data_IF_293879963099
#
_entry.id   IF_293879963099
#
_cell.length_a   1.000
_cell.length_b   1.000
_cell.length_c   1.000
_cell.angle_alpha   90.00
_cell.angle_beta   90.00
_cell.angle_gamma   90.00
#
_symmetry.space_group_name_H-M   'P 1'
#
loop_
_entity.id
_entity.type
_entity.pdbx_description
1 polymer ?
#
# COMPACT_ATOMS: atom_id res chain seq x y z
N UNK A 1 -6.67 29.03 -51.48
CA UNK A 1 -5.94 29.60 -50.41
C UNK A 1 -6.95 29.01 -49.14
N UNK A 2 -6.62 27.97 -48.41
CA UNK A 2 -7.17 27.23 -46.91
C UNK A 2 -6.59 25.74 -46.61
N UNK A 3 -5.44 25.75 -46.14
CA UNK A 3 -5.02 24.22 -45.93
C UNK A 3 -4.83 24.23 -43.86
N UNK A 4 -5.80 23.93 -43.77
CA UNK A 4 -6.05 23.24 -42.42
C UNK A 4 -4.67 22.61 -42.21
N UNK A 5 -4.34 22.70 -41.52
CA UNK A 5 -3.06 22.28 -40.89
C UNK A 5 -3.77 21.40 -39.68
N UNK A 6 -3.77 19.97 -39.92
CA UNK A 6 -4.05 19.27 -38.75
C UNK A 6 -3.11 19.05 -37.53
N UNK A 7 -2.91 19.70 -36.48
CA UNK A 7 -2.11 19.69 -35.16
C UNK A 7 -1.38 18.30 -34.97
N UNK A 8 -0.34 17.79 -35.14
CA UNK A 8 0.54 16.77 -34.88
C UNK A 8 0.03 16.47 -33.95
N UNK A 9 -0.25 14.48 -34.61
CA UNK A 9 -0.10 13.58 -33.05
C UNK A 9 0.91 13.58 -32.17
N UNK A 10 1.16 14.52 -31.23
CA UNK A 10 2.31 13.85 -30.38
C UNK A 10 1.78 12.06 -29.49
N UNK A 11 2.39 11.16 -30.75
CA UNK A 11 2.44 10.31 -30.09
C UNK A 11 2.89 10.07 -28.55
N UNK A 12 2.36 9.50 -27.66
CA UNK A 12 2.28 8.88 -26.14
C UNK A 12 4.04 8.24 -26.53
N UNK A 13 4.95 8.75 -25.33
CA UNK A 13 6.11 7.72 -25.43
C UNK A 13 5.69 6.73 -23.94
N UNK A 14 6.38 5.62 -24.29
CA UNK A 14 6.27 4.74 -23.53
C UNK A 14 7.22 5.15 -22.38
N UNK A 15 7.07 4.87 -21.15
CA UNK A 15 8.04 5.45 -20.10
C UNK A 15 8.57 3.95 -19.80
N UNK A 16 8.96 3.04 -20.11
CA UNK A 16 9.09 1.28 -19.51
C UNK A 16 10.90 1.30 -18.69
N UNK A 17 10.98 1.37 -17.80
CA UNK A 17 11.67 1.53 -16.58
C UNK A 17 11.95 2.00 -15.50
N UNK A 18 12.72 2.53 -14.64
CA UNK A 18 12.90 2.66 -13.48
C UNK A 18 13.09 4.31 -12.90
N UNK A 19 11.91 5.31 -12.30
CA UNK A 19 12.30 6.57 -12.15
C UNK A 19 12.85 6.90 -10.66
N UNK A 20 14.14 7.38 -10.68
CA UNK A 20 13.84 7.71 -9.31
C UNK A 20 13.50 8.85 -8.92
N UNK A 21 12.59 9.45 -7.79
CA UNK A 21 12.04 10.30 -7.71
C UNK A 21 12.35 11.24 -6.39
N UNK A 22 12.78 12.03 -6.24
CA UNK A 22 12.70 13.04 -5.19
C UNK A 22 11.64 14.48 -4.96
N UNK A 23 10.62 14.16 -4.13
CA UNK A 23 10.39 15.46 -3.75
C UNK A 23 10.66 15.79 -2.59
N UNK A 24 11.10 17.44 -2.99
CA UNK A 24 11.87 17.80 -1.49
C UNK A 24 10.97 19.10 -1.13
N UNK A 25 10.69 20.24 -1.48
CA UNK A 25 9.86 20.88 -0.95
C UNK A 25 9.13 22.12 -1.75
N UNK A 26 7.51 22.32 -1.65
CA UNK A 26 7.39 23.54 -2.27
C UNK A 26 7.70 24.74 -1.55
N UNK A 27 7.08 26.25 -2.37
CA UNK A 27 7.50 27.41 -1.62
C UNK A 27 6.09 28.20 -2.00
N UNK A 28 5.68 29.08 -1.18
CA UNK A 28 4.37 30.03 -1.47
C UNK A 28 2.85 29.75 -1.43
N UNK A 29 3.08 27.88 -0.61
CA UNK A 29 1.23 27.50 -1.62
C UNK A 29 -0.08 28.77 -0.96
N UNK A 30 -0.78 28.62 -1.58
CA UNK A 30 -1.85 29.37 -1.17
C UNK A 30 -2.74 29.07 0.34
N UNK A 31 -3.12 29.89 1.54
CA UNK A 31 -3.68 29.50 2.31
C UNK A 31 -5.51 29.31 2.27
N UNK A 32 -5.34 28.06 2.16
CA UNK A 32 -6.97 27.37 1.70
C UNK A 32 -7.91 27.47 2.68
N UNK A 33 -8.19 28.62 3.49
CA UNK A 33 -9.33 28.66 4.60
C UNK A 33 -10.20 29.08 4.40
N UNK A 34 -10.47 30.05 3.26
CA UNK A 34 -11.43 31.65 3.39
C UNK A 34 -12.78 30.32 2.53
N UNK A 35 -12.68 29.09 2.01
CA UNK A 35 -14.29 28.46 1.43
C UNK A 35 -14.95 27.81 2.61
N UNK A 36 -14.28 27.29 3.48
CA UNK A 36 -14.68 26.13 4.43
C UNK A 36 -15.18 27.01 5.58
N UNK A 37 -14.60 28.42 5.85
CA UNK A 37 -15.28 29.49 6.72
C UNK A 37 -16.65 29.82 6.52
N UNK A 38 -16.64 30.02 4.96
CA UNK A 38 -18.35 30.43 4.50
C UNK A 38 -19.28 29.05 4.62
N UNK A 39 -18.94 28.09 4.67
CA UNK A 39 -19.43 27.08 4.93
C UNK A 39 -20.08 26.38 5.60
N UNK A 40 -19.16 26.48 7.03
CA UNK A 40 -19.51 26.40 8.36
C UNK A 40 -20.27 27.32 8.95
N UNK A 41 -19.94 28.97 7.99
CA UNK A 41 -21.43 29.97 8.45
C UNK A 41 -22.33 29.99 8.21
N UNK A 42 -22.67 29.42 6.78
CA UNK A 42 -23.80 29.04 6.31
C UNK A 42 -24.82 27.99 6.94
N UNK A 43 -24.03 27.01 7.44
CA UNK A 43 -24.46 26.37 8.26
C UNK A 43 -24.78 26.13 9.61
N UNK A 44 -24.38 27.12 10.48
CA UNK A 44 -24.34 27.69 11.43
C UNK A 44 -25.56 29.17 11.40
N UNK A 45 -25.54 29.74 10.73
CA UNK A 45 -26.92 30.71 10.09
C UNK A 45 -28.16 30.37 10.00
N UNK A 46 -28.39 28.96 9.69
CA UNK A 46 -29.46 28.25 9.34
C UNK A 46 -30.37 27.57 10.81
N UNK A 47 -29.15 27.76 11.96
CA UNK A 47 -29.96 27.19 12.86
C UNK A 47 -29.99 28.54 14.27
N UNK A 48 -29.86 30.00 14.35
CA UNK A 48 -30.82 30.74 14.66
C UNK A 48 -31.63 31.56 14.20
N UNK A 49 -32.90 30.89 14.85
CA UNK A 49 -33.77 31.53 15.19
C UNK A 49 -34.00 32.01 16.46
N UNK A 50 -34.20 32.78 17.24
CA UNK A 50 -34.84 33.88 18.03
C UNK A 50 -34.35 33.47 19.54
N UNK A 51 -33.68 34.26 20.06
CA UNK A 51 -34.34 35.10 21.22
C UNK A 51 -32.86 36.11 21.70
N UNK A 52 -33.47 37.59 22.37
CA UNK A 52 -33.51 38.18 22.63
C UNK A 52 -32.99 38.46 23.79
N UNK A 53 -31.39 38.77 24.37
CA UNK A 53 -31.16 39.28 25.61
C UNK A 53 -29.85 40.07 25.54
N UNK A 54 -29.96 41.12 26.48
CA UNK A 54 -29.11 42.65 26.47
C UNK A 54 -27.91 42.25 27.09
N UNK A 55 -27.33 43.50 26.71
CA UNK A 55 -25.45 43.61 27.17
C UNK A 55 -25.57 44.22 28.75
N UNK A 56 -24.68 43.95 29.22
CA UNK A 56 -24.27 45.37 29.64
C UNK A 56 -22.48 44.91 29.55
N UNK A 57 -22.03 45.51 29.27
CA UNK A 57 -20.34 46.33 29.70
C UNK A 57 -19.24 46.13 30.36
N UNK A 58 -18.49 46.22 28.99
CA UNK A 58 -16.94 46.94 29.51
C UNK A 58 -15.63 46.11 29.79
N UNK A 59 -14.70 45.91 28.78
CA UNK A 59 -13.43 45.11 29.17
C UNK A 59 -12.55 45.62 28.25
N UNK A 60 -11.94 46.45 27.98
CA UNK A 60 -10.40 46.44 27.63
C UNK A 60 -10.19 45.46 26.39
N UNK A 61 -9.98 46.34 25.01
CA UNK A 61 -9.33 45.82 23.70
C UNK A 61 -8.45 45.27 23.67
N UNK A 62 -8.16 44.23 24.03
CA UNK A 62 -6.96 43.14 23.98
C UNK A 62 -7.09 42.80 22.32
N UNK A 63 -6.42 43.19 21.40
CA UNK A 63 -6.26 42.94 20.09
C UNK A 63 -5.51 41.39 20.45
N UNK A 64 -6.47 40.10 20.66
CA UNK A 64 -6.07 38.74 20.39
C UNK A 64 -5.92 39.34 19.14
N UNK A 65 -4.28 39.29 18.02
CA UNK A 65 -4.54 39.12 16.62
C UNK A 65 -4.30 37.58 16.61
N UNK A 66 -5.56 37.26 16.18
CA UNK A 66 -6.03 35.56 15.53
C UNK A 66 -4.85 35.44 14.77
N UNK A 67 -3.85 34.61 15.42
CA UNK A 67 -2.88 34.03 14.64
C UNK A 67 -3.35 33.15 13.55
N UNK A 68 -3.33 33.86 12.29
CA UNK A 68 -3.51 33.22 11.34
C UNK A 68 -2.97 31.90 11.18
N UNK A 69 -3.19 31.05 11.51
CA UNK A 69 -3.34 29.43 11.41
C UNK A 69 -3.83 28.96 10.25
N UNK A 70 -2.24 28.74 9.77
CA UNK A 70 -1.97 28.25 8.25
C UNK A 70 -2.09 26.63 8.38
N UNK A 71 -3.99 26.47 7.74
CA UNK A 71 -4.87 25.21 7.56
C UNK A 71 -4.55 24.47 6.50
N UNK A 72 -3.13 24.91 5.33
CA UNK A 72 -3.01 23.90 4.24
C UNK A 72 -1.84 22.78 5.16
N UNK A 73 -2.62 21.79 4.87
CA UNK A 73 -1.93 20.04 5.06
C UNK A 73 -1.58 19.49 3.50
N UNK A 74 -0.39 19.94 3.30
CA UNK A 74 -0.10 19.91 1.39
C UNK A 74 0.34 18.42 1.22
N UNK A 75 -0.10 17.72 0.15
CA UNK A 75 0.78 16.69 -0.36
C UNK A 75 0.95 16.76 -1.67
N UNK A 76 1.69 15.40 -2.56
CA UNK A 76 1.30 15.86 -3.71
C UNK A 76 1.24 14.10 -4.29
N UNK A 77 0.69 13.87 -5.57
CA UNK A 77 0.13 12.64 -5.83
C UNK A 77 1.13 13.38 -7.46
N UNK A 78 1.81 11.76 -8.03
CA UNK A 78 2.78 11.78 -9.10
C UNK A 78 1.73 10.75 -10.28
N UNK A 79 0.96 11.47 -11.26
CA UNK A 79 0.56 10.64 -12.06
C UNK A 79 1.06 10.19 -13.27
N UNK A 80 0.93 8.99 -13.76
CA UNK A 80 0.95 8.84 -14.95
C UNK A 80 -0.82 8.82 -15.55
N UNK A 81 -0.42 10.02 -17.14
CA UNK A 81 -1.50 9.43 -17.62
C UNK A 81 -2.76 10.04 -15.86
N UNK A 82 -3.56 9.05 -15.74
CA UNK A 82 -4.98 8.90 -14.63
C UNK A 82 -4.39 8.21 -13.76
N UNK A 83 -3.47 7.02 -13.32
CA UNK A 83 -2.42 6.45 -12.69
C UNK A 83 -1.73 7.05 -11.60
N UNK A 84 -2.28 7.12 -10.54
CA UNK A 84 -1.32 7.41 -9.28
C UNK A 84 -0.52 6.58 -9.05
N UNK A 85 1.09 6.81 -9.36
CA UNK A 85 2.14 6.12 -8.96
C UNK A 85 3.27 6.19 -8.25
N UNK A 86 2.75 7.64 -7.81
CA UNK A 86 3.74 7.46 -5.98
C UNK A 86 2.57 8.88 -5.11
N UNK A 87 2.36 9.12 -3.96
CA UNK A 87 2.12 9.73 -3.22
C UNK A 87 3.13 10.45 -1.85
N UNK A 88 3.15 11.62 -1.58
CA UNK A 88 3.77 12.12 -0.46
C UNK A 88 2.84 11.87 0.85
N UNK A 89 3.49 11.78 1.86
CA UNK A 89 2.96 12.09 3.23
C UNK A 89 2.49 13.41 2.90
N UNK A 90 1.42 13.95 3.93
CA UNK A 90 1.08 15.00 4.47
C UNK A 90 1.47 16.21 5.18
N UNK A 91 2.16 16.93 5.38
CA UNK A 91 2.70 17.56 6.07
C UNK A 91 1.57 18.98 6.58
N UNK A 92 1.59 18.94 7.88
CA UNK A 92 0.45 19.35 8.53
C UNK A 92 0.76 21.19 8.52
N UNK A 93 -0.52 21.65 8.41
CA UNK A 93 -0.50 23.72 8.90
C UNK A 93 1.04 24.15 8.38
N UNK A 94 0.95 24.20 6.87
CA UNK A 94 2.11 24.94 6.13
C UNK A 94 1.92 24.89 4.92
N UNK A 95 2.38 26.18 4.18
CA UNK A 95 2.28 26.80 2.81
C UNK A 95 3.84 26.71 2.26
N UNK A 96 5.10 26.32 3.26
CA UNK A 96 5.56 25.89 2.65
C UNK A 96 6.42 24.36 3.17
N UNK A 97 5.66 23.61 2.36
CA UNK A 97 6.49 21.85 3.23
C UNK A 97 7.96 21.62 2.47
N UNK A 98 8.38 20.93 3.33
CA UNK A 98 9.51 19.92 3.34
C UNK A 98 9.32 18.48 3.56
N UNK A 99 9.08 18.10 2.37
CA UNK A 99 8.41 16.35 2.30
C UNK A 99 9.87 15.90 2.62
N UNK A 100 11.07 15.84 1.68
CA UNK A 100 12.45 15.09 1.49
C UNK A 100 12.41 13.66 1.46
N UNK A 101 11.18 13.55 0.21
CA UNK A 101 10.85 11.84 -0.03
C UNK A 101 11.26 11.60 -1.15
N UNK A 102 11.63 10.30 -1.36
CA UNK A 102 12.61 8.94 -2.32
C UNK A 102 11.74 8.77 -2.51
N UNK A 103 11.43 8.37 -3.81
CA UNK A 103 10.36 7.21 -4.37
C UNK A 103 11.25 6.74 -5.79
N UNK A 104 11.21 4.79 -5.43
CA UNK A 104 11.74 4.04 -6.69
C UNK A 104 10.78 3.58 -7.03
N UNK A 105 10.45 4.17 -8.45
CA UNK A 105 9.03 3.96 -9.24
C UNK A 105 9.23 3.51 -10.81
N UNK A 106 8.74 1.82 -10.68
CA UNK A 106 8.63 1.25 -11.98
C UNK A 106 7.79 1.61 -12.92
N UNK A 107 8.05 2.08 -14.02
CA UNK A 107 7.02 2.71 -14.97
C UNK A 107 6.91 1.53 -15.61
N UNK A 108 5.90 1.66 -16.30
CA UNK A 108 5.44 0.81 -17.63
C UNK A 108 4.10 1.36 -18.37
N UNK A 109 4.10 2.70 -18.63
CA UNK A 109 3.03 3.61 -19.20
C UNK A 109 3.13 4.40 -20.54
N UNK A 110 2.35 4.61 -21.32
CA UNK A 110 2.48 5.40 -22.23
C UNK A 110 1.92 6.58 -21.81
N UNK A 111 2.99 7.50 -21.76
CA UNK A 111 2.68 9.23 -21.55
C UNK A 111 3.08 10.72 -22.06
N UNK A 112 2.39 11.18 -22.47
CA UNK A 112 2.59 12.70 -22.58
C UNK A 112 3.65 13.42 -21.76
N UNK A 113 3.42 13.11 -20.26
CA UNK A 113 4.05 13.80 -19.45
C UNK A 113 3.44 12.99 -18.34
N UNK A 114 5.02 13.18 -17.35
CA UNK A 114 4.15 12.81 -15.19
C UNK A 114 3.50 14.04 -14.88
N UNK A 115 2.67 14.16 -14.20
CA UNK A 115 1.98 15.05 -13.94
C UNK A 115 2.19 14.96 -12.18
N UNK A 116 3.06 16.18 -11.95
CA UNK A 116 2.93 16.27 -10.22
C UNK A 116 1.66 17.43 -9.52
N UNK A 117 0.84 16.79 -8.97
CA UNK A 117 -0.37 17.66 -8.38
C UNK A 117 -0.29 17.86 -6.82
N UNK A 118 -0.04 19.20 -7.00
CA UNK A 118 -0.17 19.42 -5.80
C UNK A 118 -1.73 19.76 -4.67
N UNK A 119 -2.22 19.06 -3.36
CA UNK A 119 -3.56 19.34 -3.11
C UNK A 119 -3.40 19.61 -1.49
N UNK A 120 -4.40 19.76 -1.23
CA UNK A 120 -4.53 19.82 0.30
C UNK A 120 -5.32 18.93 0.90
N UNK A 121 -4.96 18.26 2.01
CA UNK A 121 -5.74 17.61 2.52
C UNK A 121 -6.25 18.13 3.89
N UNK A 122 -7.62 18.58 3.45
CA UNK A 122 -8.47 18.75 4.67
C UNK A 122 -9.71 17.92 4.97
N UNK A 123 -10.24 17.98 6.29
CA UNK A 123 -11.34 17.05 6.86
C UNK A 123 -12.77 16.61 5.96
N UNK A 124 -13.19 17.64 5.01
CA UNK A 124 -14.39 17.57 4.74
C UNK A 124 -13.66 17.08 2.52
N UNK A 125 -12.14 16.28 2.26
CA UNK A 125 -12.10 16.30 1.07
C UNK A 125 -10.80 17.00 0.37
N UNK A 126 -9.83 16.12 -0.33
CA UNK A 126 -8.65 16.88 -1.14
C UNK A 126 -9.03 18.10 -1.99
N UNK A 127 -8.38 18.94 -1.74
CA UNK A 127 -8.74 20.34 -2.67
C UNK A 127 -7.26 20.28 -3.59
N UNK A 128 -7.10 20.18 -4.84
CA UNK A 128 -6.10 20.59 -5.86
C UNK A 128 -5.61 22.10 -5.85
N UNK A 129 -4.49 22.32 -5.15
CA UNK A 129 -3.75 23.18 -4.98
C UNK A 129 -3.29 23.22 -6.68
N UNK A 130 -2.48 23.02 -7.57
CA UNK A 130 -2.19 22.97 -8.55
C UNK A 130 -1.52 21.55 -9.57
N UNK A 131 -1.15 22.06 -10.92
CA UNK A 131 0.12 20.75 -10.92
C UNK A 131 0.94 21.32 -11.31
N UNK A 132 2.34 20.47 -12.14
CA UNK A 132 3.31 20.56 -12.54
C UNK A 132 3.07 19.73 -13.71
N UNK A 133 3.43 19.60 -14.90
CA UNK A 133 4.24 18.66 -15.84
C UNK A 133 5.19 18.70 -16.90
N UNK A 134 5.53 17.13 -16.40
CA UNK A 134 7.01 16.90 -16.83
C UNK A 134 6.79 16.61 -18.03
N UNK A 135 6.99 17.19 -19.37
CA UNK A 135 7.25 16.17 -20.34
C UNK A 135 8.01 14.91 -20.45
N UNK A 136 7.25 13.90 -21.01
CA UNK A 136 7.56 12.59 -21.21
C UNK A 136 9.02 12.70 -21.99
N UNK A 137 9.10 13.21 -23.17
CA UNK A 137 10.37 13.34 -24.02
C UNK A 137 11.74 14.21 -23.34
N UNK A 138 11.48 14.31 -22.36
CA UNK A 138 12.52 14.99 -21.15
C UNK A 138 13.01 14.00 -20.23
N UNK A 139 11.84 13.03 -19.54
CA UNK A 139 12.49 11.95 -18.86
C UNK A 139 12.80 11.45 -19.55
N UNK A 140 12.31 10.92 -20.59
CA UNK A 140 13.34 9.81 -21.60
C UNK A 140 14.26 9.32 -21.97
N UNK A 141 15.13 10.99 -21.90
CA UNK A 141 16.38 10.67 -22.19
C UNK A 141 17.52 10.55 -21.15
N UNK A 142 16.80 10.49 -19.87
CA UNK A 142 18.00 9.86 -18.54
C UNK A 142 18.55 10.77 -17.87
N UNK A 143 18.79 12.02 -18.42
CA UNK A 143 19.48 13.43 -17.93
C UNK A 143 18.69 13.27 -16.51
N UNK A 144 19.56 14.10 -15.39
CA UNK A 144 19.18 14.21 -14.50
C UNK A 144 18.31 15.66 -14.62
N UNK A 145 16.82 15.69 -14.00
CA UNK A 145 16.17 17.28 -13.91
C UNK A 145 16.27 17.48 -12.18
N UNK A 146 16.96 18.69 -12.18
CA UNK A 146 17.10 18.99 -10.90
C UNK A 146 16.18 20.44 -10.97
N UNK A 147 14.97 21.18 -10.50
CA UNK A 147 14.89 22.25 -10.73
C UNK A 147 13.79 22.84 -10.05
N UNK A 148 13.20 24.38 -9.57
CA UNK A 148 12.13 24.69 -9.33
C UNK A 148 11.24 24.48 -10.51
N UNK A 149 10.13 24.31 -10.32
CA UNK A 149 8.97 24.35 -10.83
C UNK A 149 8.03 24.77 -10.55
N UNK A 150 6.99 25.92 -11.34
CA UNK A 150 5.98 26.56 -11.25
C UNK A 150 4.91 25.88 -10.97
N UNK A 151 4.30 26.54 -9.71
CA UNK A 151 3.07 24.94 -10.15
C UNK A 151 1.64 26.35 -10.59
N UNK A 152 1.29 25.42 -11.92
CA UNK A 152 -0.30 26.01 -12.51
C UNK A 152 -1.51 25.57 -12.09
N UNK A 153 -2.02 26.35 -11.99
CA UNK A 153 -3.85 26.44 -11.95
C UNK A 153 -3.52 26.98 -10.14
N UNK A 154 -2.60 27.39 -9.84
CA UNK A 154 -2.66 28.06 -8.60
C UNK A 154 -3.16 29.21 -8.83
N UNK A 155 -3.73 29.60 -7.24
CA UNK A 155 -4.02 31.02 -7.42
C UNK A 155 -3.56 32.02 -7.00
N UNK A 156 -2.19 31.86 -6.61
CA UNK A 156 -0.73 32.55 -6.20
C UNK A 156 0.32 32.17 -7.46
N UNK A 157 0.95 33.10 -8.04
CA UNK A 157 1.12 32.90 -9.05
C UNK A 157 3.03 32.78 -8.95
N UNK A 158 3.34 33.37 -7.43
CA UNK A 158 5.13 32.71 -6.72
C UNK A 158 4.95 31.18 -6.20
N UNK A 159 4.03 30.30 -6.54
CA UNK A 159 3.52 28.94 -5.94
C UNK A 159 4.99 27.89 -6.73
N UNK A 160 5.79 27.42 -6.25
CA UNK A 160 6.66 26.31 -6.72
C UNK A 160 7.20 25.09 -6.48
N UNK A 161 7.46 24.19 -6.91
CA UNK A 161 7.95 22.91 -5.99
C UNK A 161 9.53 22.48 -6.82
N UNK A 162 10.14 21.89 -5.93
CA UNK A 162 11.40 21.23 -6.34
C UNK A 162 11.42 20.15 -6.60
N UNK A 163 11.65 19.73 -7.45
CA UNK A 163 11.85 18.44 -8.20
C UNK A 163 13.24 17.58 -8.41
N UNK A 164 13.66 16.09 -7.92
CA UNK A 164 14.54 15.93 -8.49
C UNK A 164 14.35 14.83 -9.15
N UNK A 165 14.53 13.74 -10.29
CA UNK A 165 13.96 13.02 -11.22
C UNK A 165 15.04 12.31 -12.25
N UNK A 166 15.26 11.36 -12.36
CA UNK A 166 16.24 10.78 -13.02
C UNK A 166 15.66 9.45 -13.57
N UNK A 167 15.54 9.02 -14.84
CA UNK A 167 14.95 7.79 -15.79
C UNK A 167 16.19 7.04 -16.24
N UNK A 168 15.87 5.45 -15.92
CA UNK A 168 16.97 4.86 -16.60
C UNK A 168 15.87 3.79 -17.38
N UNK A 169 15.59 3.41 -18.86
CA UNK A 169 14.87 3.01 -19.42
C UNK A 169 15.53 1.48 -18.77
N UNK A 170 14.05 0.45 -19.48
CA UNK A 170 14.37 -0.80 -19.13
C UNK A 170 15.63 -1.46 -19.44
N UNK A 171 15.92 -1.35 -20.90
CA UNK A 171 16.62 -2.01 -21.43
C UNK A 171 18.50 -1.76 -21.65
N UNK A 172 18.85 -0.13 -20.76
CA UNK A 172 19.88 0.32 -20.47
C UNK A 172 19.79 -0.11 -18.74
N UNK A 173 19.04 -0.56 -18.16
CA UNK A 173 19.29 -1.13 -16.81
C UNK A 173 19.61 -2.22 -16.88
N UNK A 174 21.20 -2.36 -16.49
CA UNK A 174 22.04 -3.52 -16.32
C UNK A 174 21.45 -4.80 -15.15
N UNK A 175 20.27 -4.40 -14.56
CA UNK A 175 19.52 -5.25 -13.40
C UNK A 175 18.47 -6.20 -14.26
N UNK A 176 18.31 -5.77 -15.23
CA UNK A 176 17.01 -6.60 -16.28
C UNK A 176 18.00 -7.41 -17.34
N UNK A 177 19.30 -7.24 -17.54
CA UNK A 177 20.13 -7.58 -18.61
C UNK A 177 20.21 -9.77 -18.48
N UNK A 178 20.27 -9.81 -17.36
CA UNK A 178 21.00 -11.24 -16.77
C UNK A 178 19.81 -11.48 -15.68
N UNK A 179 19.45 -12.93 -15.96
CA UNK A 179 18.03 -13.22 -14.85
C UNK A 179 19.18 -13.76 -13.53
N UNK A 180 18.75 -14.65 -12.30
CA UNK A 180 19.62 -14.68 -11.32
C UNK A 180 21.05 -14.89 -11.09
N UNK A 181 21.66 -14.84 -12.42
CA UNK A 181 23.05 -15.12 -12.27
C UNK A 181 24.03 -14.16 -12.17
N UNK A 182 23.38 -12.72 -11.87
CA UNK A 182 24.37 -11.97 -11.14
C UNK A 182 24.37 -11.29 -9.59
N UNK A 183 25.34 -11.49 -8.85
CA UNK A 183 25.62 -11.37 -7.79
C UNK A 183 24.88 -10.55 -6.47
N UNK A 184 23.92 -9.59 -7.56
CA UNK A 184 22.87 -8.80 -7.19
C UNK A 184 21.38 -9.32 -7.29
N UNK A 185 20.92 -10.49 -7.35
CA UNK A 185 19.90 -11.19 -7.79
C UNK A 185 18.68 -11.32 -6.40
N UNK A 186 19.15 -10.48 -5.86
CA UNK A 186 17.79 -9.85 -4.81
C UNK A 186 16.79 -8.64 -5.31
N UNK A 187 15.34 -8.92 -4.90
CA UNK A 187 14.87 -7.44 -4.88
C UNK A 187 15.59 -6.39 -4.49
N UNK A 188 15.24 -5.41 -4.55
CA UNK A 188 15.86 -4.30 -4.42
C UNK A 188 15.16 -3.13 -3.60
N UNK A 189 15.19 -2.93 -2.77
CA UNK A 189 14.48 -1.45 -1.65
C UNK A 189 13.24 -2.76 -1.09
N UNK A 190 13.81 -3.29 -0.35
CA UNK A 190 12.44 -4.56 0.56
C UNK A 190 13.04 -4.41 1.74
N UNK A 191 11.68 -4.18 2.30
CA UNK A 191 11.73 -4.73 4.10
C UNK A 191 12.53 -5.89 4.57
N UNK A 192 12.73 -6.60 3.79
CA UNK A 192 13.40 -7.55 3.92
C UNK A 192 14.33 -8.22 2.90
N UNK A 193 15.72 -8.48 3.33
CA UNK A 193 16.64 -8.71 2.75
C UNK A 193 16.85 -10.11 2.16
N UNK A 194 17.01 -10.44 1.06
CA UNK A 194 17.82 -11.67 0.84
C UNK A 194 18.46 -12.50 1.87
N UNK A 195 18.40 -14.06 2.22
CA UNK A 195 18.80 -14.60 3.28
C UNK A 195 19.51 -16.03 2.45
N UNK A 196 20.72 -16.13 2.47
CA UNK A 196 21.11 -17.00 2.23
C UNK A 196 21.42 -18.11 3.13
N UNK A 197 21.64 -19.76 2.45
CA UNK A 197 21.80 -20.40 2.99
C UNK A 197 20.16 -21.41 3.27
N UNK A 198 19.04 -20.91 3.01
CA UNK A 198 18.05 -21.36 3.51
C UNK A 198 17.68 -22.44 2.99
N UNK A 199 16.61 -23.58 3.41
CA UNK A 199 16.03 -24.84 2.27
C UNK A 199 14.73 -24.02 2.14
N UNK A 200 13.79 -24.31 0.93
CA UNK A 200 12.64 -24.26 1.06
C UNK A 200 12.05 -25.35 0.14
N UNK A 201 10.96 -25.51 0.88
CA UNK A 201 9.81 -26.75 0.27
C UNK A 201 9.06 -26.61 -0.18
N UNK A 202 8.92 -27.15 -1.31
CA UNK A 202 7.82 -26.88 -2.14
C UNK A 202 6.98 -27.77 -1.91
N UNK A 203 5.45 -27.25 -2.03
CA UNK A 203 3.70 -27.54 -1.93
C UNK A 203 3.32 -27.45 -2.91
N UNK A 204 2.85 -28.58 -3.69
CA UNK A 204 1.83 -28.82 -4.38
C UNK A 204 0.38 -29.20 -3.72
N UNK A 205 -0.47 -28.43 -3.63
CA UNK A 205 -1.71 -28.33 -3.11
C UNK A 205 -1.39 -29.09 -1.54
N UNK A 206 -2.77 -29.47 -0.26
CA UNK A 206 -2.54 -30.03 0.64
C UNK A 206 -1.66 -31.27 1.18
N UNK A 207 -1.95 -31.93 0.45
CA UNK A 207 -1.59 -33.52 -0.33
C UNK A 207 -1.14 -33.56 -1.38
N UNK A 208 -0.46 -35.00 -1.63
CA UNK A 208 -0.09 -35.42 -2.99
C UNK A 208 -0.23 -36.87 -2.94
N UNK A 209 -0.37 -37.70 -3.09
CA UNK A 209 -1.07 -39.07 -2.79
C UNK A 209 0.12 -39.80 -3.87
N UNK A 210 1.15 -40.73 -3.18
CA UNK A 210 2.07 -41.57 -3.47
C UNK A 210 1.71 -42.20 -5.35
N UNK A 211 2.85 -41.81 -5.89
CA UNK A 211 2.79 -42.16 -7.15
C UNK A 211 1.42 -41.99 -8.17
N UNK A 212 0.95 -40.77 -7.84
CA UNK A 212 0.25 -40.47 -9.41
C UNK A 212 1.09 -39.01 -10.17
N UNK A 213 1.73 -38.79 -8.97
CA UNK A 213 2.43 -37.89 -10.59
C UNK A 213 3.76 -38.30 -11.31
N UNK A 214 4.31 -38.08 -12.12
CA UNK A 214 5.29 -38.96 -13.10
C UNK A 214 6.73 -38.07 -12.24
N UNK A 215 7.41 -39.08 -12.59
CA UNK A 215 9.07 -39.18 -11.88
C UNK A 215 9.63 -37.62 -12.87
N UNK A 216 10.14 -36.74 -12.29
CA UNK A 216 10.72 -35.55 -12.69
C UNK A 216 12.02 -35.40 -12.61
N UNK A 217 12.85 -36.04 -13.15
CA UNK A 217 14.55 -35.99 -13.11
C UNK A 217 15.22 -35.17 -12.58
N UNK A 218 15.77 -34.67 -12.24
CA UNK A 218 16.92 -33.47 -11.60
C UNK A 218 17.95 -33.80 -11.92
N UNK A 219 19.22 -32.23 -11.67
CA UNK A 219 20.29 -32.16 -11.72
C UNK A 219 20.88 -33.71 -10.41
N UNK A 220 22.36 -33.89 -10.81
CA UNK A 220 23.01 -34.89 -10.09
C UNK A 220 21.91 -36.86 -10.01
N UNK A 221 21.14 -36.69 -11.22
CA UNK A 221 20.20 -37.80 -11.11
C UNK A 221 19.70 -37.78 -9.91
N UNK A 222 19.28 -36.99 -9.45
CA UNK A 222 17.57 -36.99 -8.39
C UNK A 222 16.49 -36.95 -9.39
N UNK A 223 15.95 -37.53 -7.80
CA UNK A 223 14.24 -37.39 -8.68
C UNK A 223 13.68 -36.17 -7.58
N UNK A 224 12.89 -35.59 -8.01
CA UNK A 224 11.86 -34.96 -7.66
C UNK A 224 11.15 -35.39 -6.98
N UNK A 225 10.95 -34.95 -5.96
CA UNK A 225 10.04 -35.63 -4.43
C UNK A 225 9.24 -34.25 -4.29
N UNK A 226 7.85 -34.71 -4.22
CA UNK A 226 6.46 -33.95 -3.95
C UNK A 226 6.52 -34.14 -2.81
N UNK A 227 6.45 -33.52 -1.69
CA UNK A 227 6.44 -33.09 -0.31
C UNK A 227 4.99 -32.95 -0.41
N UNK A 228 3.93 -33.09 1.20
CA UNK A 228 2.89 -33.24 1.84
C UNK A 228 2.40 -32.24 2.77
N UNK A 229 2.40 -31.04 2.19
CA UNK A 229 2.05 -29.83 3.03
C UNK A 229 1.18 -30.05 4.51
N UNK A 230 0.25 -30.81 4.38
CA UNK A 230 -0.73 -30.41 5.58
C UNK A 230 -0.45 -31.43 6.39
N UNK A 231 0.60 -32.70 6.19
CA UNK A 231 1.93 -33.82 6.94
C UNK A 231 2.57 -32.89 7.92
N UNK A 232 3.28 -31.92 6.69
CA UNK A 232 4.55 -31.25 7.37
C UNK A 232 3.86 -30.23 7.96
N UNK A 233 2.94 -29.43 7.85
CA UNK A 233 2.29 -28.82 8.78
C UNK A 233 2.18 -29.38 10.33
N UNK A 234 1.18 -30.98 10.21
CA UNK A 234 0.88 -31.42 11.24
C UNK A 234 1.81 -31.79 12.13
N UNK A 235 2.84 -32.55 12.07
CA UNK A 235 4.18 -32.65 12.59
C UNK A 235 4.80 -31.38 13.36
N UNK A 236 5.08 -30.41 12.46
CA UNK A 236 5.47 -29.45 12.83
C UNK A 236 4.55 -28.95 13.80
N UNK A 237 3.28 -28.57 14.38
CA UNK A 237 2.61 -28.39 15.23
C UNK A 237 2.91 -29.81 16.18
N UNK A 238 2.84 -30.29 16.27
CA UNK A 238 2.82 -31.46 17.11
C UNK A 238 4.46 -31.59 18.02
N UNK A 239 4.96 -31.11 17.01
CA UNK A 239 6.77 -31.59 17.79
C UNK A 239 6.94 -30.02 18.50
N UNK A 240 6.19 -28.73 18.29
CA UNK A 240 6.52 -27.86 18.49
C UNK A 240 7.25 -27.69 20.22
N UNK A 241 7.80 -27.07 20.31
CA UNK A 241 8.01 -27.22 22.07
C UNK A 241 7.91 -25.97 23.09
N UNK A 242 7.92 -24.64 22.03
CA UNK A 242 7.81 -23.48 22.84
C UNK A 242 6.68 -22.29 21.61
N UNK A 243 6.82 -22.54 20.80
CA UNK A 243 5.94 -21.25 20.18
C UNK A 243 5.66 -22.10 18.67
N UNK A 244 3.78 -21.88 19.08
CA UNK A 244 3.28 -22.06 17.28
C UNK A 244 2.29 -20.13 17.23
N UNK A 245 2.58 -20.04 15.98
CA UNK A 245 2.00 -18.62 15.41
C UNK A 245 1.74 -19.20 14.27
N UNK A 246 0.03 -18.78 14.40
CA UNK A 246 -0.87 -19.15 13.22
C UNK A 246 -1.50 -17.51 12.75
N UNK A 247 -1.17 -17.14 11.49
CA UNK A 247 -1.82 -16.11 10.88
C UNK A 247 -2.96 -16.80 9.87
N UNK A 248 -4.33 -16.26 9.72
CA UNK A 248 -4.83 -16.45 8.88
C UNK A 248 -5.76 -15.33 8.46
N UNK A 249 -6.40 -15.80 7.11
CA UNK A 249 -7.28 -15.23 7.12
C UNK A 249 -9.00 -15.65 7.02
N UNK A 250 -8.59 -16.79 7.32
CA UNK A 250 -9.23 -17.99 7.91
C UNK A 250 -9.09 -18.96 8.56
N UNK A 251 -9.69 -19.53 9.38
CA UNK A 251 -9.31 -20.61 10.15
C UNK A 251 -10.05 -21.53 10.43
N UNK A 252 -10.56 -23.14 10.10
CA UNK A 252 -11.38 -23.82 10.60
C UNK A 252 -10.53 -24.96 11.42
N UNK A 253 -11.28 -24.67 12.85
CA UNK A 253 -10.57 -25.57 13.84
C UNK A 253 -11.06 -27.07 13.85
N UNK A 254 -12.31 -27.51 12.99
CA UNK A 254 -13.07 -28.83 13.40
C UNK A 254 -12.05 -29.82 11.87
N UNK A 255 -10.97 -29.02 11.09
CA UNK A 255 -10.54 -29.84 10.00
C UNK A 255 -9.42 -30.79 10.52
N UNK A 256 -9.09 -31.53 10.27
CA UNK A 256 -7.99 -32.54 10.36
C UNK A 256 -7.16 -32.42 9.17
N UNK A 257 -5.76 -32.45 9.35
CA UNK A 257 -4.71 -31.82 8.66
C UNK A 257 -4.33 -33.31 7.83
N UNK A 258 -4.45 -34.51 8.24
CA UNK A 258 -3.66 -35.76 7.57
C UNK A 258 -5.01 -36.38 7.87
N UNK A 259 -5.16 -37.02 6.47
CA UNK A 259 -6.24 -37.66 6.32
C UNK A 259 -5.92 -38.97 5.52
N UNK A 260 -4.98 -39.30 5.06
CA UNK A 260 -4.32 -40.09 4.31
C UNK A 260 -3.11 -40.23 4.84
N UNK A 261 -2.52 -40.89 6.17
CA UNK A 261 -1.26 -40.57 6.28
C UNK A 261 0.05 -41.74 5.80
N UNK A 262 0.54 -41.39 5.36
CA UNK A 262 2.16 -41.29 4.54
C UNK A 262 3.27 -41.55 5.72
N UNK A 263 3.18 -41.07 6.61
CA UNK A 263 4.26 -41.66 8.05
C UNK A 263 3.52 -41.70 9.07
N UNK A 264 4.03 -42.42 10.28
CA UNK A 264 2.98 -42.47 11.47
C UNK A 264 2.79 -41.20 12.15
N UNK A 265 1.30 -41.11 12.61
CA UNK A 265 1.38 -39.73 13.23
C UNK A 265 2.11 -39.37 15.16
N UNK A 266 2.34 -38.14 14.73
CA UNK A 266 2.47 -37.71 15.89
C UNK A 266 1.56 -37.33 17.11
N UNK A 267 1.97 -37.42 18.04
CA UNK A 267 1.24 -37.11 19.43
C UNK A 267 0.32 -36.44 18.99
N UNK A 268 -1.23 -36.53 19.09
CA UNK A 268 -2.29 -35.65 18.50
C UNK A 268 -2.55 -35.09 16.89
N UNK A 269 -1.61 -36.07 16.19
CA UNK A 269 -1.73 -35.53 14.98
C UNK A 269 -2.92 -36.40 14.32
N UNK A 270 -3.65 -37.00 14.58
CA UNK A 270 -5.37 -37.83 14.12
C UNK A 270 -6.22 -36.46 14.87
N UNK A 271 -5.99 -35.62 15.67
CA UNK A 271 -6.76 -34.78 16.25
C UNK A 271 -7.61 -33.53 15.37
N UNK A 272 -8.55 -33.20 15.45
CA UNK A 272 -8.83 -31.82 14.63
C UNK A 272 -8.04 -30.50 15.32
N UNK A 273 -7.90 -29.67 13.87
CA UNK A 273 -6.82 -28.70 14.36
C UNK A 273 -6.84 -27.91 15.69
N UNK A 274 -8.40 -27.54 16.08
CA UNK A 274 -8.57 -26.87 17.09
C UNK A 274 -8.15 -27.73 18.31
N UNK A 275 -8.45 -28.88 18.34
CA UNK A 275 -8.00 -30.01 19.50
C UNK A 275 -6.78 -29.71 19.70
N UNK A 276 -5.65 -30.31 18.61
CA UNK A 276 -4.33 -30.38 18.87
C UNK A 276 -3.49 -29.04 19.24
N UNK A 277 -4.18 -27.75 18.79
CA UNK A 277 -4.04 -26.73 19.38
C UNK A 277 -4.16 -25.94 20.55
N UNK A 278 -5.02 -26.54 21.06
CA UNK A 278 -5.41 -26.48 22.62
C UNK A 278 -4.88 -27.61 23.23
N UNK A 279 -4.55 -28.92 22.69
CA UNK A 279 -3.83 -30.25 23.38
C UNK A 279 -2.09 -29.01 23.71
N UNK A 280 -1.78 -28.96 22.65
CA UNK A 280 -0.11 -28.31 22.80
C UNK A 280 -0.26 -26.94 23.56
N UNK A 281 -1.33 -26.38 24.04
CA UNK A 281 -1.42 -25.03 24.58
C UNK A 281 -1.28 -25.49 25.89
N UNK A 282 -2.36 -26.69 26.05
CA UNK A 282 -1.59 -27.36 28.09
C UNK A 282 -0.96 -28.33 27.97
N UNK A 283 -0.46 -28.31 27.23
CA UNK A 283 1.55 -29.40 27.22
C UNK A 283 2.62 -27.65 27.74
N UNK A 284 1.96 -26.46 27.22
CA UNK A 284 2.94 -25.14 28.19
C UNK A 284 3.27 -24.52 27.02
N UNK A 285 3.22 -25.26 25.47
CA UNK A 285 3.58 -24.63 24.08
C UNK A 285 2.79 -23.28 24.08
N UNK A 286 3.58 -22.00 23.69
CA UNK A 286 2.64 -20.81 23.74
C UNK A 286 2.14 -20.79 22.24
N UNK A 287 0.79 -20.93 22.30
CA UNK A 287 -0.30 -20.74 21.00
C UNK A 287 -0.70 -19.36 21.05
N UNK A 288 -0.56 -18.73 19.94
CA UNK A 288 -0.60 -17.49 19.50
C UNK A 288 -1.31 -17.75 17.94
N UNK A 289 -2.47 -16.71 17.63
CA UNK A 289 -3.13 -16.85 16.65
C UNK A 289 -3.80 -15.42 16.22
N UNK A 290 -3.55 -15.05 14.73
CA UNK A 290 -3.66 -13.90 14.35
C UNK A 290 -4.97 -14.10 13.11
N UNK A 291 -6.30 -13.85 13.47
CA UNK A 291 -7.20 -14.82 12.63
C UNK A 291 -7.79 -13.08 12.20
N UNK A 292 -7.76 -12.76 10.65
CA UNK A 292 -8.72 -12.07 10.56
C UNK A 292 -10.09 -11.09 10.74
N UNK A 293 -10.48 -10.51 10.97
CA UNK A 293 -11.84 -9.98 11.88
C UNK A 293 -12.89 -9.38 10.60
N UNK A 294 -13.73 -10.23 10.42
CA UNK A 294 -14.20 -8.95 8.59
C UNK A 294 -15.30 -8.92 9.50
N UNK A 295 -15.27 -7.42 10.07
CA UNK A 295 -16.34 -6.54 11.05
C UNK A 295 -17.18 -6.22 9.74
N UNK A 296 -17.57 -6.49 8.39
CA UNK A 296 -18.87 -6.68 7.25
C UNK A 296 -19.66 -7.54 7.48
N UNK A 297 -18.99 -8.88 7.69
CA UNK A 297 -19.90 -9.89 7.99
C UNK A 297 -20.74 -10.14 8.74
N UNK A 298 -21.09 -9.51 9.96
CA UNK A 298 -21.94 -9.52 11.34
C UNK A 298 -23.43 -8.77 10.44
N UNK A 299 -23.54 -8.08 9.46
CA UNK A 299 -24.64 -7.63 9.15
C UNK A 299 -25.71 -8.77 7.84
N UNK A 300 -26.89 -9.19 8.82
CA UNK A 300 -27.64 -10.25 8.59
C UNK A 300 -28.26 -9.91 7.24
N UNK A 301 -28.35 -8.75 6.99
CA UNK A 301 -29.04 -8.05 5.15
C UNK A 301 -28.05 -8.78 4.02
N UNK A 302 -27.24 -9.19 3.54
CA UNK A 302 -26.63 -9.48 2.49
C UNK A 302 -25.54 -10.76 2.29
N UNK A 303 -27.00 -11.81 2.76
CA UNK A 303 -26.64 -13.40 2.89
C UNK A 303 -26.41 -13.67 1.52
N UNK A 304 -25.44 -13.51 0.54
CA UNK A 304 -24.93 -13.52 -0.60
C UNK A 304 -23.62 -14.16 -0.89
N UNK A 305 -23.28 -15.13 -0.44
CA UNK A 305 -22.42 -16.42 -0.62
C UNK A 305 -22.40 -17.65 0.36
N UNK A 306 -23.30 -18.51 -0.02
CA UNK A 306 -22.80 -19.86 0.77
C UNK A 306 -21.72 -19.99 -0.05
N UNK A 307 -20.14 -20.48 1.17
CA UNK A 307 -19.57 -21.57 1.12
C UNK A 307 -18.39 -21.15 2.20
N UNK A 308 -18.09 -19.93 3.34
CA UNK A 308 -17.10 -19.86 3.73
C UNK A 308 -17.56 -19.09 5.54
N UNK A 309 -18.60 -19.44 5.79
CA UNK A 309 -19.04 -17.97 6.68
C UNK A 309 -19.17 -18.80 7.82
N UNK A 310 -18.68 -20.31 8.64
CA UNK A 310 -19.34 -20.74 9.98
C UNK A 310 -18.00 -20.68 11.04
N UNK A 311 -16.84 -21.18 10.32
CA UNK A 311 -15.58 -20.92 10.77
C UNK A 311 -15.28 -19.73 12.60
N UNK A 312 -15.17 -18.73 12.46
CA UNK A 312 -14.79 -17.96 12.69
C UNK A 312 -15.24 -17.15 14.10
N UNK A 313 -16.94 -17.46 13.79
CA UNK A 313 -17.30 -16.78 15.43
C UNK A 313 -17.17 -17.87 16.30
N UNK A 314 -17.03 -19.17 16.46
CA UNK A 314 -16.50 -19.98 17.64
C UNK A 314 -15.15 -20.36 18.19
N UNK A 315 -14.35 -19.87 16.98
CA UNK A 315 -12.86 -20.15 17.92
C UNK A 315 -12.83 -19.10 19.12
N UNK A 316 -13.31 -17.93 19.14
CA UNK A 316 -13.65 -16.67 20.33
C UNK A 316 -14.80 -17.00 21.48
N UNK A 317 -15.76 -17.84 21.23
CA UNK A 317 -16.62 -18.22 22.09
C UNK A 317 -16.36 -19.17 22.71
N UNK A 318 -14.88 -19.72 22.57
CA UNK A 318 -14.40 -20.75 23.81
C UNK A 318 -13.91 -20.43 24.57
N UNK A 319 -13.13 -18.99 24.70
CA UNK A 319 -12.37 -18.52 25.84
C UNK A 319 -13.28 -18.53 27.43
#
# INVERSE_FOLDING_TARGET
MAEFEFGSNQHAINLHGDLELKIMEAQHLPNFSLLNIRQLRRCFAACSGSDTIESPHTSTSAHHKHKVVDFCNPYVQVLASTVTVARTRVIKNTTNPKWNQHFHIPLAHPVNSLTFQVKDDDIFGSEVIGTVDIKASKIITGELISDWFSILGSSKTDTKIYLVLQFTPFEENPRYNHGIASEKGSVAHTYFPLRKGCSVRLYQNAHVPDRLLPEIALDDGKVYKHEKCWEDICHAISEARHLIYIVGWSVFHEVRLVREPTRPFPSGGDLKLGELLKFKSEEGVRVLMLVWDDKTSRDKLFQVRAFLHACMAEIRSHK
#
